data_IF_078588068100
#
_entry.id   IF_078588068100
#
_cell.length_a   1.000
_cell.length_b   1.000
_cell.length_c   1.000
_cell.angle_alpha   90.00
_cell.angle_beta   90.00
_cell.angle_gamma   90.00
#
_symmetry.space_group_name_H-M   'P 1'
#
loop_
_entity.id
_entity.type
_entity.pdbx_description
1 polymer ?
#
# COMPACT_ATOMS: atom_id res chain seq x y z
N UNK A 1 -16.34 -9.34 2.26
CA UNK A 1 -15.20 -8.14 2.56
C UNK A 1 -15.82 -6.90 2.10
N UNK A 2 -16.05 -6.13 3.07
CA UNK A 2 -16.34 -4.49 2.36
C UNK A 2 -15.64 -3.55 2.26
N UNK A 3 -14.40 -3.83 2.32
CA UNK A 3 -13.39 -3.36 1.85
C UNK A 3 -12.00 -3.91 1.94
N UNK A 4 -10.78 -3.65 1.49
CA UNK A 4 -9.52 -4.13 1.01
C UNK A 4 -8.24 -2.92 1.16
N UNK A 5 -7.26 -2.91 1.70
CA UNK A 5 -6.38 -1.48 1.89
C UNK A 5 -5.04 -2.11 1.87
N UNK A 6 -4.51 -1.76 1.41
CA UNK A 6 -2.79 -1.94 1.01
C UNK A 6 -2.52 -0.43 2.52
N UNK A 7 -1.57 -1.09 3.34
CA UNK A 7 -1.18 -0.15 4.56
C UNK A 7 0.67 -0.33 4.31
N UNK A 8 0.93 -1.16 3.60
CA UNK A 8 2.59 -1.17 3.62
C UNK A 8 2.71 -0.17 2.95
N UNK A 9 2.29 0.44 1.42
CA UNK A 9 2.43 1.68 1.06
C UNK A 9 1.39 3.22 1.22
N UNK A 10 2.26 3.91 1.41
CA UNK A 10 1.26 5.28 1.08
C UNK A 10 0.36 5.75 0.44
N UNK A 11 -0.90 5.62 1.00
CA UNK A 11 -2.20 6.12 0.66
C UNK A 11 -2.04 6.46 -1.03
N UNK A 12 -1.68 7.87 -1.21
CA UNK A 12 -1.35 8.41 -2.03
C UNK A 12 -0.80 8.09 -3.44
N UNK A 13 0.43 7.40 -2.93
CA UNK A 13 1.29 6.92 -4.06
C UNK A 13 0.66 5.55 -4.80
N UNK A 14 -0.38 5.12 -4.12
CA UNK A 14 -1.68 4.05 -3.99
C UNK A 14 -2.59 4.29 -5.27
N UNK A 15 -3.20 5.82 -5.16
CA UNK A 15 -4.18 6.42 -5.62
C UNK A 15 -3.58 6.98 -7.13
N UNK A 16 -2.28 7.40 -7.09
CA UNK A 16 -1.50 7.60 -8.15
C UNK A 16 -1.14 7.11 -9.18
N UNK A 17 -1.24 5.68 -8.76
CA UNK A 17 -0.72 4.37 -9.55
C UNK A 17 -2.20 4.40 -10.39
N UNK A 18 -3.11 3.71 -9.41
CA UNK A 18 -4.67 3.58 -9.83
C UNK A 18 -4.74 4.46 -11.22
N UNK A 19 -4.67 5.71 -10.97
CA UNK A 19 -5.21 6.89 -11.82
C UNK A 19 -4.11 6.56 -13.50
N UNK A 20 -2.69 6.25 -13.37
CA UNK A 20 -1.82 6.01 -14.62
C UNK A 20 -0.84 7.08 -14.40
N UNK A 21 -1.38 8.05 -13.71
CA UNK A 21 -0.41 9.28 -13.90
C UNK A 21 0.71 9.42 -13.46
N UNK A 22 1.62 8.85 -13.98
CA UNK A 22 2.98 8.83 -14.26
C UNK A 22 3.96 9.98 -13.84
N UNK A 23 4.29 10.48 -12.33
CA UNK A 23 4.48 10.99 -11.60
C UNK A 23 6.19 11.10 -12.08
N UNK A 24 6.47 10.86 -13.03
CA UNK A 24 8.08 11.22 -13.71
C UNK A 24 9.06 12.03 -13.13
N UNK A 25 8.20 13.15 -13.30
CA UNK A 25 8.91 14.46 -12.70
C UNK A 25 8.94 14.40 -10.90
N UNK A 26 8.52 13.67 -10.36
CA UNK A 26 8.86 13.90 -8.57
C UNK A 26 9.90 13.49 -8.13
N UNK A 27 10.80 12.36 -8.76
CA UNK A 27 11.88 12.37 -8.71
C UNK A 27 13.14 12.67 -9.31
N UNK A 28 12.92 13.79 -9.46
CA UNK A 28 14.17 15.02 -10.48
C UNK A 28 14.94 15.70 -9.26
N UNK A 29 15.73 15.25 -8.60
CA UNK A 29 15.97 16.29 -7.33
C UNK A 29 17.23 17.06 -7.73
N UNK A 30 17.63 18.05 -8.21
CA UNK A 30 18.91 18.64 -8.56
C UNK A 30 19.95 18.84 -7.28
N UNK A 31 19.05 18.61 -6.50
CA UNK A 31 20.09 19.04 -5.01
C UNK A 31 20.35 17.69 -4.09
N UNK A 32 21.17 17.65 -4.81
CA UNK A 32 22.60 16.71 -3.52
C UNK A 32 22.26 15.09 -3.17
N UNK A 33 23.38 14.28 -3.74
CA UNK A 33 22.92 12.61 -3.43
C UNK A 33 23.07 13.12 -1.82
N UNK A 34 22.17 13.01 -0.65
CA UNK A 34 21.32 12.64 0.28
C UNK A 34 21.57 11.04 0.19
N UNK A 35 22.18 10.32 0.48
CA UNK A 35 22.91 9.05 1.34
C UNK A 35 20.88 8.65 1.72
N UNK A 36 20.33 8.10 0.87
CA UNK A 36 19.02 7.74 1.33
C UNK A 36 18.87 6.79 2.30
N UNK A 37 19.10 7.08 3.83
CA UNK A 37 19.26 5.74 4.77
C UNK A 37 18.61 4.46 3.79
N UNK A 38 19.52 3.53 4.06
CA UNK A 38 18.56 2.78 3.31
C UNK A 38 18.09 1.76 4.21
N UNK A 39 16.51 1.95 4.37
CA UNK A 39 15.47 1.89 4.70
C UNK A 39 15.26 0.35 4.15
N UNK A 40 15.39 -1.19 4.38
CA UNK A 40 14.65 -1.94 3.60
C UNK A 40 13.46 -1.38 3.51
N UNK A 41 12.70 -1.60 1.82
CA UNK A 41 11.70 -2.19 0.85
C UNK A 41 10.87 -2.34 1.97
N UNK A 42 9.21 -2.30 2.84
CA UNK A 42 8.65 -2.96 2.82
C UNK A 42 8.92 -4.53 2.49
N UNK A 43 9.04 -5.42 3.12
CA UNK A 43 9.72 -7.26 2.45
C UNK A 43 8.02 -7.06 2.31
N UNK A 44 6.95 -7.32 2.80
CA UNK A 44 5.75 -7.66 2.58
C UNK A 44 4.65 -6.74 2.54
N UNK A 45 4.22 -7.12 1.42
CA UNK A 45 2.57 -6.50 1.86
C UNK A 45 1.86 -6.29 2.73
N UNK A 46 1.23 -5.16 3.45
CA UNK A 46 0.04 -5.42 4.47
C UNK A 46 -1.52 -5.29 4.01
N UNK A 47 -2.03 -5.59 3.88
CA UNK A 47 -3.74 -5.68 3.68
C UNK A 47 -4.28 -5.46 5.00
N UNK A 48 -4.81 -4.40 4.65
CA UNK A 48 -5.98 -4.42 6.01
C UNK A 48 -7.52 -4.69 5.34
N UNK A 49 -8.30 -5.65 6.19
CA UNK A 49 -9.72 -5.90 5.74
C UNK A 49 -10.87 -5.26 6.82
N UNK A 50 -11.57 -5.11 6.13
CA UNK A 50 -13.13 -4.83 6.62
C UNK A 50 -13.82 -6.41 6.46
N UNK A 51 -14.12 -6.88 7.23
CA UNK A 51 -15.25 -7.57 7.47
C UNK A 51 -16.51 -7.49 7.70
N UNK A 52 -17.60 -8.14 6.92
CA UNK A 52 -18.85 -7.85 7.73
C UNK A 52 -19.60 -9.33 7.91
N UNK A 53 -20.43 -9.79 8.90
CA UNK A 53 -21.36 -11.26 8.12
C UNK A 53 -23.04 -10.41 8.12
N UNK A 54 -22.68 -8.84 7.91
CA UNK A 54 -24.17 -8.18 7.92
C UNK A 54 -24.82 -7.52 9.30
N UNK A 55 -24.04 -8.20 10.07
CA UNK A 55 -24.37 -7.36 11.38
C UNK A 55 -23.19 -6.67 12.70
N UNK A 56 -22.12 -7.67 12.35
CA UNK A 56 -20.66 -6.80 12.47
C UNK A 56 -19.77 -7.07 12.16
N UNK A 57 -18.94 -5.28 12.65
CA UNK A 57 -17.96 -5.00 11.15
C UNK A 57 -16.78 -5.68 11.97
N UNK A 58 -15.62 -6.67 11.77
CA UNK A 58 -14.49 -7.49 12.35
C UNK A 58 -13.58 -6.45 10.77
N UNK A 59 -12.02 -6.25 11.74
CA UNK A 59 -10.97 -5.42 11.23
C UNK A 59 -10.06 -6.84 11.34
N UNK A 60 -9.55 -7.24 10.23
CA UNK A 60 -8.46 -8.03 9.98
C UNK A 60 -6.91 -7.48 9.65
N UNK A 61 -6.13 -8.08 9.88
CA UNK A 61 -4.47 -7.60 9.07
C UNK A 61 -4.08 -8.81 8.45
N UNK A 62 -3.65 -8.42 7.33
CA UNK A 62 -2.33 -9.06 6.90
C UNK A 62 -1.25 -9.71 7.77
N UNK A 63 -1.11 -10.91 8.11
CA UNK A 63 0.14 -10.68 9.12
C UNK A 63 1.28 -11.59 8.25
N UNK A 64 0.80 -12.61 7.43
CA UNK A 64 1.51 -13.10 6.63
C UNK A 64 0.93 -12.95 4.92
N UNK A 65 1.93 -13.29 4.04
CA UNK A 65 1.22 -13.08 2.57
C UNK A 65 0.43 -13.92 2.49
N UNK A 66 -0.76 -13.43 1.88
CA UNK A 66 -2.07 -14.76 1.45
C UNK A 66 -2.36 -14.01 -0.07
N UNK A 67 -1.89 -15.24 -0.86
CA UNK A 67 -1.35 -15.52 -2.17
C UNK A 67 -2.84 -15.15 -2.92
N UNK A 68 -3.93 -15.66 -2.15
CA UNK A 68 -5.38 -15.47 -3.31
C UNK A 68 -6.15 -14.35 -2.59
N UNK A 69 -5.05 -13.38 -1.95
CA UNK A 69 -5.86 -11.84 -1.50
C UNK A 69 -5.13 -10.75 -2.34
N UNK A 70 -5.65 -10.09 -3.20
CA UNK A 70 -5.51 -8.90 -3.76
C UNK A 70 -6.43 -7.64 -4.13
N UNK A 71 -5.56 -6.35 -3.93
CA UNK A 71 -6.03 -5.07 -4.24
C UNK A 71 -6.31 -4.66 -5.38
N UNK A 72 -7.79 -5.67 -6.04
CA UNK A 72 -8.13 -4.91 -7.23
C UNK A 72 -8.11 -3.56 -8.07
#
# INVERSE_FOLDING_TARGET
INSILCISEPYYTQVLNIHGDQNGNERIDTDTTETQQWKPPPTKRVLYLELTDGKTILRGLEYETISGLDRD
#
